data_IF_282829642925
#
_entry.id   IF_282829642925
#
_cell.length_a   1.000
_cell.length_b   1.000
_cell.length_c   1.000
_cell.angle_alpha   90.00
_cell.angle_beta   90.00
_cell.angle_gamma   90.00
#
_symmetry.space_group_name_H-M   'P 1'
#
loop_
_entity.id
_entity.type
_entity.pdbx_description
1 polymer ?
#
# COMPACT_ATOMS: atom_id res chain seq x y z
N UNK A 1 23.82 7.67 -4.26
CA UNK A 1 22.64 7.95 -4.16
C UNK A 1 21.68 6.75 -4.14
N UNK A 2 21.13 6.47 -3.57
CA UNK A 2 20.31 5.50 -3.73
C UNK A 2 18.59 6.32 -4.42
N UNK A 3 18.97 6.21 -5.81
CA UNK A 3 17.87 6.67 -6.61
C UNK A 3 16.70 5.72 -6.22
N UNK A 4 15.51 6.09 -5.65
CA UNK A 4 14.07 5.31 -5.72
C UNK A 4 13.87 5.11 -7.13
N UNK A 5 13.89 3.42 -6.61
CA UNK A 5 13.21 2.96 -8.21
C UNK A 5 11.94 3.03 -8.48
N UNK A 6 11.79 3.82 -9.07
CA UNK A 6 10.52 4.60 -9.28
C UNK A 6 9.82 3.88 -9.69
N UNK A 7 10.48 2.51 -10.60
CA UNK A 7 9.76 1.27 -11.44
C UNK A 7 9.02 0.40 -10.14
N UNK A 8 9.54 0.12 -9.11
CA UNK A 8 9.15 -0.84 -8.15
C UNK A 8 7.71 -0.15 -7.56
N UNK A 9 7.67 1.33 -7.12
CA UNK A 9 6.54 1.83 -6.64
C UNK A 9 5.89 2.02 -7.42
N UNK A 10 5.87 2.10 -9.03
CA UNK A 10 5.11 1.98 -9.76
C UNK A 10 3.85 1.10 -10.09
N UNK A 11 4.54 -0.53 -10.06
CA UNK A 11 3.12 -1.38 -9.12
C UNK A 11 2.29 -0.83 -8.38
N UNK A 12 2.83 -0.58 -7.57
CA UNK A 12 1.61 0.11 -6.26
C UNK A 12 0.68 1.34 -6.85
N UNK A 13 1.28 2.31 -7.72
CA UNK A 13 0.38 2.89 -8.03
C UNK A 13 -0.55 2.85 -9.17
N UNK A 14 -0.10 1.22 -10.26
CA UNK A 14 -1.13 0.86 -11.23
C UNK A 14 -1.81 0.23 -10.49
N UNK A 15 -1.86 -0.03 -9.56
CA UNK A 15 -3.05 -0.83 -8.38
C UNK A 15 -4.09 -0.32 -8.65
N UNK A 16 -5.59 -1.06 -9.10
CA UNK A 16 -6.48 -0.67 -9.24
C UNK A 16 -7.22 -0.21 -7.99
N UNK A 17 -7.61 0.82 -7.58
CA UNK A 17 -8.42 1.27 -6.49
C UNK A 17 -9.07 -0.03 -5.86
N UNK A 18 -9.19 -0.72 -4.88
CA UNK A 18 -9.34 -1.42 -4.44
C UNK A 18 -10.98 -1.17 -3.97
N UNK A 19 -11.91 -2.28 -4.43
CA UNK A 19 -13.43 -2.13 -4.25
C UNK A 19 -14.43 -3.08 -3.20
N UNK A 20 -13.19 -4.16 -2.41
CA UNK A 20 -13.59 -4.98 -1.55
C UNK A 20 -12.65 -5.06 -0.44
N UNK A 21 -12.77 -5.68 0.69
CA UNK A 21 -11.83 -6.06 1.65
C UNK A 21 -10.85 -7.02 1.26
N UNK A 22 -10.56 -7.67 0.69
CA UNK A 22 -9.71 -8.86 -0.08
C UNK A 22 -8.86 -8.18 -0.48
N UNK A 23 -9.34 -7.65 -2.05
CA UNK A 23 -8.61 -6.29 -2.40
C UNK A 23 -7.66 -5.69 -2.12
N UNK A 24 -8.07 -4.79 -0.49
CA UNK A 24 -7.86 -3.83 0.07
C UNK A 24 -6.46 -4.84 1.00
N UNK A 25 -6.73 -5.90 1.47
CA UNK A 25 -6.28 -6.81 2.13
C UNK A 25 -4.25 -7.17 1.10
N UNK A 26 -4.59 -7.57 -0.18
CA UNK A 26 -3.81 -7.62 -0.98
C UNK A 26 -2.72 -6.84 -1.40
N UNK A 27 -3.60 -5.07 -1.73
CA UNK A 27 -3.24 -3.78 -1.87
C UNK A 27 -2.19 -3.59 -1.01
N UNK A 28 -2.33 -3.60 0.60
CA UNK A 28 -1.51 -3.26 1.49
C UNK A 28 -0.68 -4.42 1.86
N UNK A 29 -0.67 -5.85 1.59
CA UNK A 29 0.60 -6.44 0.89
C UNK A 29 1.50 -6.64 0.00
N UNK A 30 1.38 -6.02 -0.94
CA UNK A 30 1.56 -5.65 -2.49
C UNK A 30 2.44 -3.99 -1.65
N UNK A 31 2.01 -3.21 -1.05
CA UNK A 31 2.39 -1.72 -0.71
C UNK A 31 3.70 -2.16 0.73
N UNK A 32 3.27 -2.82 1.36
CA UNK A 32 4.21 -3.38 2.96
C UNK A 32 5.29 -4.01 2.23
N UNK A 33 5.26 -4.54 0.64
CA UNK A 33 7.04 -4.77 0.58
C UNK A 33 7.78 -4.01 -0.04
N UNK A 34 6.71 -3.08 -0.65
CA UNK A 34 7.52 -1.56 -1.11
C UNK A 34 7.52 -0.39 0.56
N UNK A 35 7.13 -0.49 1.50
CA UNK A 35 7.01 0.46 2.28
C UNK A 35 8.60 1.79 2.48
N UNK A 36 9.34 0.56 2.50
CA UNK A 36 10.94 1.24 2.31
C UNK A 36 11.53 2.12 1.55
N UNK A 37 10.44 2.25 0.04
CA UNK A 37 10.66 3.53 -0.79
C UNK A 37 9.78 4.50 -0.85
N UNK A 38 8.41 4.45 -0.49
CA UNK A 38 7.63 5.02 0.10
C UNK A 38 7.80 5.90 1.35
N UNK A 39 8.05 7.28 1.58
CA UNK A 39 7.75 8.19 2.70
C UNK A 39 6.72 8.51 3.30
N UNK A 40 6.40 8.00 4.48
CA UNK A 40 5.08 8.38 5.14
C UNK A 40 4.29 6.99 5.00
N UNK A 41 4.55 6.21 4.13
CA UNK A 41 3.87 4.75 4.10
C UNK A 41 2.76 4.78 5.06
N UNK A 42 3.49 4.45 6.33
CA UNK A 42 2.50 4.13 7.39
C UNK A 42 1.04 5.52 7.57
N UNK A 43 1.50 6.31 7.54
CA UNK A 43 0.23 7.47 8.13
C UNK A 43 -0.26 7.23 7.00
N UNK A 44 -0.26 7.20 5.34
CA UNK A 44 -1.07 6.88 4.62
C UNK A 44 -2.23 5.77 4.60
N UNK A 45 -1.14 3.93 4.93
CA UNK A 45 -1.77 2.87 5.17
C UNK A 45 -2.95 2.82 6.18
N UNK A 46 -2.18 3.81 7.55
CA UNK A 46 -3.29 3.34 9.05
C UNK A 46 -4.38 3.36 8.82
N UNK A 47 -5.12 4.34 7.88
CA UNK A 47 -6.33 4.37 7.57
C UNK A 47 -6.74 3.33 6.87
N UNK A 48 -6.33 2.53 6.17
CA UNK A 48 -6.57 1.66 5.57
C UNK A 48 -7.00 0.45 6.00
N UNK A 49 -5.70 0.36 7.00
CA UNK A 49 -5.73 -0.66 8.17
C UNK A 49 -6.42 -0.77 9.43
N UNK A 50 -7.50 0.81 9.38
CA UNK A 50 -8.00 1.01 10.62
C UNK A 50 -9.63 0.23 10.08
N UNK A 51 -10.11 0.67 8.42
CA UNK A 51 -11.19 -0.13 7.62
C UNK A 51 -10.93 -1.50 7.63
N UNK A 52 -9.72 -1.98 7.72
CA UNK A 52 -9.56 -3.58 7.73
C UNK A 52 -9.90 -4.05 8.97
N UNK A 53 -10.08 -3.49 10.09
CA UNK A 53 -9.79 -3.88 11.43
C UNK A 53 -11.51 -3.44 11.84
N UNK A 54 -12.34 -2.89 11.02
CA UNK A 54 -13.65 -2.84 11.27
C UNK A 54 -14.40 -3.55 10.71
N UNK A 55 -14.19 -4.76 10.60
CA UNK A 55 -15.01 -5.84 9.37
C UNK A 55 -14.82 -6.78 10.12
N UNK A 56 -14.09 -6.74 11.68
CA UNK A 56 -14.09 -8.10 13.23
C UNK A 56 -15.15 -7.53 14.05
#
# INVERSE_FOLDING_TARGET
GIRLDLTKVEKVKEFPQPTNITELRGFLGLASYYRHFIQGFSNTAEPLHKLLKKDQ
#
